data_IF_274669227274
#
_entry.id   IF_274669227274
#
_cell.length_a   1.000
_cell.length_b   1.000
_cell.length_c   1.000
_cell.angle_alpha   90.00
_cell.angle_beta   90.00
_cell.angle_gamma   90.00
#
_symmetry.space_group_name_H-M   'P 1'
#
loop_
_entity.id
_entity.type
_entity.pdbx_description
1 polymer ?
#
# COMPACT_ATOMS: atom_id res chain seq x y z
N UNK A 1 -50.88 17.56 -0.83
CA UNK A 1 -50.24 18.86 -0.27
C UNK A 1 -49.42 18.55 0.98
N UNK A 2 -49.71 17.60 1.61
CA UNK A 2 -48.86 17.35 2.86
C UNK A 2 -47.64 16.27 2.64
N UNK A 3 -47.41 15.45 1.30
CA UNK A 3 -46.10 14.84 0.87
C UNK A 3 -45.21 16.07 0.17
N UNK A 4 -45.54 16.81 0.24
CA UNK A 4 -44.65 17.98 -0.58
C UNK A 4 -44.34 18.50 0.78
N UNK A 5 -45.01 19.29 1.65
CA UNK A 5 -44.47 19.39 2.72
C UNK A 5 -43.49 18.65 3.66
N UNK A 6 -43.27 17.31 3.84
CA UNK A 6 -42.62 16.40 4.02
C UNK A 6 -41.12 16.45 3.58
N UNK A 7 -40.97 16.34 2.34
CA UNK A 7 -39.90 16.12 1.71
C UNK A 7 -39.24 17.65 1.57
N UNK A 8 -39.59 18.62 1.41
CA UNK A 8 -39.37 20.12 2.30
C UNK A 8 -38.38 20.04 2.84
N UNK A 9 -39.04 19.51 4.41
CA UNK A 9 -38.36 19.71 5.33
C UNK A 9 -37.20 18.64 5.46
N UNK A 10 -37.63 17.09 5.02
CA UNK A 10 -36.36 16.45 5.46
C UNK A 10 -35.12 16.83 4.48
N UNK A 11 -35.21 17.56 3.47
CA UNK A 11 -34.00 18.00 2.56
C UNK A 11 -33.26 19.05 3.23
N UNK A 12 -34.17 19.77 3.62
CA UNK A 12 -33.53 21.11 4.64
C UNK A 12 -32.66 20.83 6.27
N UNK A 13 -33.25 19.89 6.65
CA UNK A 13 -32.14 18.94 7.75
C UNK A 13 -31.05 18.36 7.39
N UNK A 14 -31.14 17.48 6.34
CA UNK A 14 -29.82 17.15 6.24
C UNK A 14 -28.80 18.18 5.10
N UNK A 15 -29.01 19.34 4.39
CA UNK A 15 -28.57 20.67 4.15
C UNK A 15 -28.01 21.20 5.76
N UNK A 16 -28.63 20.93 6.92
CA UNK A 16 -28.23 21.52 8.20
C UNK A 16 -27.13 20.72 8.88
N UNK A 17 -27.43 19.67 8.67
CA UNK A 17 -26.28 18.81 9.41
C UNK A 17 -25.19 18.24 8.49
N UNK A 18 -25.13 18.60 7.14
CA UNK A 18 -23.91 18.84 5.71
C UNK A 18 -23.13 19.40 6.40
N UNK A 19 -23.19 20.72 6.80
CA UNK A 19 -22.06 21.98 6.94
C UNK A 19 -21.91 21.36 8.27
N UNK A 20 -21.93 20.79 9.43
CA UNK A 20 -21.17 21.09 10.54
C UNK A 20 -20.17 19.98 10.79
N UNK A 21 -19.72 19.04 9.44
CA UNK A 21 -18.76 18.29 9.48
C UNK A 21 -17.48 18.69 9.21
N UNK A 22 -17.36 19.64 8.33
CA UNK A 22 -16.38 20.37 7.72
C UNK A 22 -15.77 21.46 8.73
N UNK A 23 -16.53 21.68 9.57
CA UNK A 23 -16.08 22.95 10.58
C UNK A 23 -14.69 22.39 11.57
N UNK A 24 -14.22 20.86 12.10
CA UNK A 24 -13.87 20.61 13.12
C UNK A 24 -12.34 20.05 12.27
N UNK A 25 -11.48 20.45 11.14
CA UNK A 25 -10.38 20.95 10.80
C UNK A 25 -9.83 22.04 11.50
N UNK A 26 -9.46 21.78 12.50
CA UNK A 26 -8.03 22.66 13.94
C UNK A 26 -7.05 22.39 12.34
N UNK A 27 -6.41 23.67 11.69
CA UNK A 27 -5.17 23.68 11.59
C UNK A 27 -3.97 23.45 12.66
N UNK A 28 -3.66 22.40 12.58
CA UNK A 28 -2.28 22.13 13.62
C UNK A 28 -1.24 22.66 12.59
N UNK A 29 -0.97 23.61 13.61
CA UNK A 29 -0.39 24.59 13.52
C UNK A 29 1.27 24.05 13.30
N UNK A 30 1.51 24.27 11.93
CA UNK A 30 2.83 23.63 11.55
C UNK A 30 3.70 24.52 12.11
N UNK A 31 4.43 23.56 13.16
CA UNK A 31 5.65 24.06 13.94
C UNK A 31 6.59 23.80 12.81
N UNK A 32 7.09 24.14 12.35
CA UNK A 32 8.53 24.15 11.41
C UNK A 32 9.90 23.78 12.86
N UNK A 33 9.91 23.32 13.14
CA UNK A 33 10.62 22.42 13.42
C UNK A 33 12.42 22.19 12.61
N UNK A 34 13.26 22.78 12.23
CA UNK A 34 14.24 23.11 11.79
C UNK A 34 14.52 21.95 12.10
N UNK A 35 14.51 20.58 11.70
CA UNK A 35 15.08 19.25 12.33
C UNK A 35 16.78 19.71 11.38
N UNK A 36 17.90 20.54 12.23
CA UNK A 36 19.30 19.98 11.67
C UNK A 36 19.34 18.20 11.37
N UNK A 37 19.30 17.68 10.39
CA UNK A 37 19.46 16.75 9.93
C UNK A 37 21.23 16.41 10.79
N UNK A 38 21.50 15.91 11.50
CA UNK A 38 22.22 15.16 12.11
C UNK A 38 22.16 13.64 11.15
N UNK A 39 23.28 13.40 10.62
CA UNK A 39 23.47 12.14 10.31
C UNK A 39 23.15 10.63 11.21
N UNK A 40 22.06 10.25 11.33
CA UNK A 40 21.66 9.25 11.75
C UNK A 40 22.30 8.09 11.83
N UNK A 41 23.60 7.45 12.68
CA UNK A 41 23.99 6.46 12.59
C UNK A 41 23.78 5.37 12.63
N UNK A 42 22.61 5.29 12.01
CA UNK A 42 22.31 3.82 11.32
C UNK A 42 22.18 3.61 10.00
N UNK A 43 23.27 3.59 9.87
CA UNK A 43 24.38 2.83 8.54
C UNK A 43 24.42 1.55 9.22
N UNK A 44 23.39 1.54 9.72
CA UNK A 44 22.90 -0.34 10.09
C UNK A 44 23.30 -0.61 8.62
N UNK A 45 24.22 -1.68 8.00
CA UNK A 45 23.99 -2.68 7.38
C UNK A 45 22.96 -2.99 6.82
N UNK A 46 22.32 -2.87 5.89
CA UNK A 46 21.32 -2.88 5.12
C UNK A 46 21.27 -4.41 4.92
N UNK A 47 20.68 -4.73 5.87
CA UNK A 47 20.24 -6.17 5.97
C UNK A 47 19.36 -6.39 4.41
N UNK A 48 20.16 -7.58 3.27
CA UNK A 48 19.56 -7.84 2.19
C UNK A 48 18.06 -8.22 2.48
N UNK A 49 16.97 -7.92 1.88
CA UNK A 49 15.50 -8.57 1.89
C UNK A 49 15.78 -9.92 2.05
N UNK A 50 15.41 -10.50 2.74
CA UNK A 50 15.41 -12.07 2.80
C UNK A 50 13.60 -12.16 2.01
N UNK A 51 13.95 -13.54 1.24
CA UNK A 51 12.63 -13.91 0.57
C UNK A 51 12.03 -14.21 0.99
N UNK A 52 12.09 -15.40 1.89
CA UNK A 52 10.94 -16.25 2.74
C UNK A 52 10.01 -15.25 3.61
N UNK A 53 10.58 -14.65 4.26
CA UNK A 53 10.10 -13.75 5.20
C UNK A 53 9.46 -12.02 5.15
N UNK A 54 10.17 -11.54 3.64
CA UNK A 54 10.16 -10.54 3.66
C UNK A 54 9.11 -10.20 1.68
N UNK A 55 9.71 -10.95 1.22
CA UNK A 55 9.43 -11.02 -0.27
C UNK A 55 7.92 -11.69 -1.07
N UNK A 56 8.18 -13.29 -0.20
CA UNK A 56 7.44 -14.33 -0.37
C UNK A 56 6.10 -13.75 0.10
N UNK A 57 5.74 -12.92 1.36
CA UNK A 57 4.35 -12.73 1.58
C UNK A 57 3.73 -11.58 0.17
N UNK A 58 4.53 -10.94 0.06
CA UNK A 58 3.99 -9.59 -0.73
C UNK A 58 2.95 -10.83 -1.79
N UNK A 59 3.86 -11.64 -2.57
CA UNK A 59 2.87 -12.36 -3.34
C UNK A 59 2.23 -13.23 -2.99
N UNK A 60 2.24 -13.90 -1.91
CA UNK A 60 1.54 -14.18 -1.04
C UNK A 60 -0.10 -13.62 -0.93
N UNK A 61 -0.28 -12.61 -0.49
CA UNK A 61 -0.97 -12.05 -0.13
C UNK A 61 -1.59 -10.91 -1.40
N UNK A 62 -1.11 -10.88 -3.01
CA UNK A 62 -1.52 -10.18 -4.06
C UNK A 62 -2.14 -11.49 -5.19
N UNK A 63 -0.98 -12.75 -5.30
CA UNK A 63 -0.87 -13.41 -6.19
C UNK A 63 -1.30 -15.18 -6.24
N UNK A 64 -2.36 -14.98 -4.86
CA UNK A 64 -2.59 -16.79 -4.45
C UNK A 64 -4.39 -16.62 -5.00
N UNK A 65 -4.51 -18.09 -5.45
CA UNK A 65 -3.75 -19.08 -5.36
C UNK A 65 -3.12 -19.27 -6.62
N UNK A 66 -3.39 -18.57 -7.33
CA UNK A 66 -2.80 -18.73 -8.92
C UNK A 66 -1.61 -19.14 -9.47
N UNK A 67 -0.69 -18.49 -8.43
CA UNK A 67 0.90 -18.76 -8.43
C UNK A 67 1.90 -19.47 -7.39
N UNK A 68 0.92 -19.99 -6.52
CA UNK A 68 0.89 -20.91 -5.43
C UNK A 68 0.61 -22.61 -5.61
N UNK A 69 0.68 -22.83 -4.86
CA UNK A 69 0.98 -24.23 -5.06
C UNK A 69 -0.83 -25.22 -5.16
N UNK A 70 -0.92 -25.52 -6.17
CA UNK A 70 -2.33 -26.39 -6.57
C UNK A 70 -3.09 -24.81 -6.99
N UNK A 71 -2.66 -23.77 -7.08
CA UNK A 71 -3.20 -23.27 -8.66
C UNK A 71 -2.67 -23.18 -10.16
N UNK A 72 -3.05 -22.48 -10.89
CA UNK A 72 -3.33 -22.93 -12.60
C UNK A 72 -2.00 -22.11 -13.32
N UNK A 73 -1.17 -21.48 -12.70
CA UNK A 73 -0.15 -21.29 -13.45
C UNK A 73 1.30 -21.74 -12.42
N UNK A 74 1.16 -22.34 -11.68
CA UNK A 74 2.05 -22.44 -10.40
C UNK A 74 3.22 -23.32 -10.93
N UNK A 75 2.83 -24.29 -12.20
CA UNK A 75 4.01 -25.29 -12.77
C UNK A 75 4.76 -24.59 -13.97
N UNK A 76 4.10 -23.48 -14.39
CA UNK A 76 4.84 -22.34 -15.13
C UNK A 76 5.68 -21.36 -14.55
N UNK A 77 4.92 -20.85 -13.29
CA UNK A 77 5.47 -19.33 -13.17
C UNK A 77 5.07 -19.11 -11.25
N UNK A 78 5.66 -20.38 -10.57
CA UNK A 78 5.92 -20.25 -8.89
C UNK A 78 6.39 -19.55 -8.50
N UNK A 79 5.46 -18.23 -7.58
CA UNK A 79 5.78 -17.06 -6.78
C UNK A 79 6.60 -17.53 -5.58
N UNK A 80 6.75 -18.34 -5.06
CA UNK A 80 7.50 -19.10 -3.68
C UNK A 80 8.65 -19.97 -4.19
N UNK A 81 9.09 -19.18 -5.24
CA UNK A 81 10.39 -19.43 -5.83
C UNK A 81 11.25 -18.20 -6.21
N UNK A 82 12.18 -18.07 -5.35
CA UNK A 82 13.24 -16.70 -5.80
C UNK A 82 13.35 -16.33 -7.08
N UNK A 83 14.03 -17.53 -7.77
CA UNK A 83 14.43 -17.66 -8.77
C UNK A 83 13.67 -17.27 -10.01
N UNK A 84 11.85 -17.49 -9.81
CA UNK A 84 10.90 -17.06 -10.61
C UNK A 84 10.97 -15.04 -10.41
N UNK A 85 11.33 -14.75 -9.04
CA UNK A 85 11.10 -13.16 -9.29
C UNK A 85 11.94 -13.09 -9.59
N UNK A 86 13.30 -13.21 -9.32
CA UNK A 86 14.39 -12.45 -10.17
C UNK A 86 14.31 -12.97 -11.51
N UNK A 87 14.01 -13.73 -11.97
CA UNK A 87 13.84 -13.71 -14.24
C UNK A 87 12.29 -12.66 -14.38
N UNK A 88 11.65 -12.98 -13.70
CA UNK A 88 10.28 -11.70 -13.98
C UNK A 88 10.76 -10.07 -13.56
N UNK A 89 11.54 -9.73 -12.52
CA UNK A 89 12.08 -8.57 -11.75
C UNK A 89 11.13 -7.32 -12.30
N UNK A 90 11.26 -6.39 -12.98
CA UNK A 90 10.64 -5.18 -12.76
C UNK A 90 9.38 -5.22 -13.31
N UNK A 91 9.29 -6.65 -14.09
CA UNK A 91 7.44 -6.82 -15.00
C UNK A 91 6.52 -6.94 -13.36
N UNK A 92 7.00 -7.16 -12.26
CA UNK A 92 5.89 -7.32 -11.81
C UNK A 92 5.53 -5.82 -11.12
N UNK A 93 6.08 -5.10 -11.38
CA UNK A 93 5.40 -4.13 -10.94
C UNK A 93 3.77 -3.55 -11.70
N UNK A 94 4.00 -4.22 -12.71
CA UNK A 94 2.50 -3.92 -13.50
C UNK A 94 1.44 -4.24 -12.69
N UNK A 95 1.65 -4.94 -11.66
CA UNK A 95 0.64 -5.48 -11.08
C UNK A 95 0.99 -5.34 -9.62
N UNK A 96 2.05 -4.67 -8.89
CA UNK A 96 2.59 -4.63 -7.20
C UNK A 96 2.32 -2.69 -7.98
N UNK A 97 1.18 -2.15 -7.24
CA UNK A 97 1.45 -0.33 -6.85
C UNK A 97 1.50 -0.07 -6.11
N UNK A 98 2.08 -0.71 -4.71
CA UNK A 98 2.32 0.00 -3.38
C UNK A 98 3.91 0.24 -3.76
N UNK A 99 4.61 1.11 -2.87
CA UNK A 99 5.67 2.15 -3.78
C UNK A 99 6.96 1.16 -2.42
N UNK A 100 6.11 1.15 -0.93
CA UNK A 100 6.91 0.41 -0.35
C UNK A 100 7.26 -0.77 -0.84
N UNK A 101 6.51 -1.67 -0.62
CA UNK A 101 6.54 -3.38 -1.44
C UNK A 101 7.34 -2.93 -2.71
N UNK A 102 7.09 -2.38 -3.47
CA UNK A 102 7.88 -1.94 -5.39
C UNK A 102 9.90 -2.10 -4.32
N UNK A 103 9.63 -0.66 -3.53
CA UNK A 103 11.00 -0.67 -2.68
C UNK A 103 11.91 -1.93 -2.43
N UNK A 104 11.33 -2.89 -1.50
CA UNK A 104 11.73 -3.67 -1.23
C UNK A 104 12.25 -5.19 -1.67
N UNK A 105 11.41 -5.13 -3.14
CA UNK A 105 11.46 -6.37 -4.15
C UNK A 105 12.34 -5.80 -4.98
N UNK A 106 12.86 -3.99 -5.28
CA UNK A 106 14.28 -3.94 -5.56
C UNK A 106 15.40 -4.10 -5.13
N UNK A 107 15.14 -3.90 -3.97
CA UNK A 107 16.49 -4.02 -2.88
C UNK A 107 16.70 -5.42 -3.00
N UNK A 108 15.63 -6.24 -3.43
CA UNK A 108 15.79 -8.15 -3.04
C UNK A 108 16.43 -8.00 -4.41
N UNK A 109 16.06 -7.42 -5.79
CA UNK A 109 16.53 -7.79 -7.11
C UNK A 109 17.76 -7.43 -7.23
N UNK A 110 18.59 -6.44 -6.75
CA UNK A 110 19.36 -5.70 -6.69
C UNK A 110 20.92 -6.90 -6.13
N UNK A 111 20.07 -8.04 -5.06
CA UNK A 111 21.00 -9.02 -4.81
C UNK A 111 22.17 -9.55 -5.97
N UNK A 112 23.46 -9.60 -5.86
CA UNK A 112 23.89 -10.13 -6.18
C UNK A 112 23.88 -12.27 -6.32
#
# INVERSE_FOLDING_TARGET
>A
MLTMRMALVTLLLFLAFGLEVCRRAKPAAFSSSTQTFAPSPFAGTAKKPDFATQIKPIFQARCQPCHFQGGQVYDKMPFDKPETITRLGTKLFTRLKDEKEQSLIREFLAQP
#
